data_IF_298021423857
#
_entry.id   IF_298021423857
#
_cell.length_a   1.000
_cell.length_b   1.000
_cell.length_c   1.000
_cell.angle_alpha   90.00
_cell.angle_beta   90.00
_cell.angle_gamma   90.00
#
_symmetry.space_group_name_H-M   'P 1'
#
loop_
_entity.id
_entity.type
_entity.pdbx_description
1 polymer ?
#
# COMPACT_ATOMS: atom_id res chain seq x y z
N UNK A 1 -9.44 8.05 2.08
CA UNK A 1 -9.73 7.55 3.79
C UNK A 1 -7.71 8.11 3.58
N UNK A 2 -8.03 8.74 4.59
CA UNK A 2 -6.32 9.19 5.16
C UNK A 2 -5.21 8.43 4.77
N UNK A 3 -5.65 7.06 5.57
CA UNK A 3 -4.33 6.44 6.89
C UNK A 3 -3.44 5.51 5.49
N UNK A 4 -4.09 4.93 3.95
CA UNK A 4 -3.51 5.08 3.02
C UNK A 4 -2.72 5.96 2.08
N UNK A 5 -2.93 6.95 2.64
CA UNK A 5 -2.08 8.22 2.27
C UNK A 5 -0.75 7.99 2.52
N UNK A 6 -0.58 7.92 4.09
CA UNK A 6 0.44 8.09 5.24
C UNK A 6 1.49 6.27 4.72
N UNK A 7 0.57 5.94 4.27
CA UNK A 7 1.36 4.44 3.82
C UNK A 7 1.79 4.59 2.29
N UNK A 8 1.03 4.92 1.61
CA UNK A 8 1.65 5.08 0.24
C UNK A 8 2.75 6.04 0.01
N UNK A 9 2.80 7.20 1.02
CA UNK A 9 4.42 8.30 1.14
C UNK A 9 5.57 7.51 1.54
N UNK A 10 4.84 6.25 2.91
CA UNK A 10 6.07 5.89 3.36
C UNK A 10 6.73 4.89 2.43
N UNK A 11 5.77 4.45 1.58
CA UNK A 11 6.31 3.19 0.26
C UNK A 11 7.33 4.25 -0.73
N UNK A 12 6.48 5.14 -1.09
CA UNK A 12 7.42 5.87 -1.54
C UNK A 12 8.77 6.80 -1.27
N UNK A 13 9.08 6.66 -0.10
CA UNK A 13 10.23 6.96 0.62
C UNK A 13 11.27 6.09 0.14
N UNK A 14 10.97 4.94 -0.47
CA UNK A 14 12.04 3.88 -0.76
C UNK A 14 12.24 3.89 -2.25
N UNK A 15 11.54 4.70 -2.93
CA UNK A 15 11.95 4.90 -4.63
C UNK A 15 13.29 5.07 -4.96
N UNK A 16 13.79 5.98 -4.49
CA UNK A 16 15.50 6.01 -4.85
C UNK A 16 16.14 4.86 -4.87
N UNK A 17 16.02 3.91 -3.75
CA UNK A 17 16.55 2.90 -3.71
C UNK A 17 15.79 1.76 -4.54
N UNK A 18 14.63 1.59 -4.57
CA UNK A 18 14.10 0.54 -5.28
C UNK A 18 14.78 0.61 -6.97
N UNK A 19 15.01 2.19 -6.94
CA UNK A 19 15.51 2.78 -8.70
C UNK A 19 16.51 2.21 -9.28
N UNK A 20 17.98 2.33 -7.51
CA UNK A 20 18.93 1.74 -8.03
C UNK A 20 19.11 0.03 -7.76
N UNK A 21 18.22 -0.30 -7.58
CA UNK A 21 18.32 -1.65 -7.66
C UNK A 21 17.45 -2.43 -8.93
N UNK A 22 16.78 -1.21 -10.02
CA UNK A 22 16.22 -1.55 -11.04
C UNK A 22 14.59 -2.35 -10.36
N UNK A 23 14.33 -2.54 -9.15
CA UNK A 23 13.02 -2.70 -9.00
C UNK A 23 11.93 -1.75 -8.92
N UNK A 24 10.78 -1.93 -9.61
CA UNK A 24 9.36 -1.01 -9.95
C UNK A 24 8.77 -0.91 -8.64
N UNK A 25 8.25 0.44 -8.55
CA UNK A 25 7.44 0.74 -7.76
C UNK A 25 5.61 0.65 -7.68
N UNK A 26 5.06 0.11 -8.17
CA UNK A 26 3.03 0.26 -8.33
C UNK A 26 2.40 0.29 -7.08
N UNK A 27 0.89 0.71 -7.54
CA UNK A 27 0.29 0.96 -6.96
C UNK A 27 -1.08 0.18 -7.47
N UNK A 28 -1.85 -0.69 -6.89
CA UNK A 28 -3.13 -0.70 -7.91
C UNK A 28 -4.31 -0.54 -7.08
N UNK A 29 -5.39 0.50 -7.60
CA UNK A 29 -6.37 0.84 -6.96
C UNK A 29 -7.57 0.21 -7.69
N UNK A 30 -8.65 0.20 -6.93
CA UNK A 30 -9.79 -0.72 -7.09
C UNK A 30 -10.84 0.20 -7.50
N UNK A 31 -10.66 1.52 -7.77
CA UNK A 31 -12.01 2.63 -8.22
C UNK A 31 -10.79 3.58 -8.26
N UNK A 32 -11.75 4.30 -9.53
CA UNK A 32 -11.75 6.26 -9.79
C UNK A 32 -12.40 6.91 -9.51
N UNK A 33 -13.01 7.16 -8.27
CA UNK A 33 -14.00 7.70 -7.75
C UNK A 33 -14.17 9.43 -7.54
N UNK A 34 -14.34 10.20 -7.84
CA UNK A 34 -13.94 11.53 -7.63
C UNK A 34 -12.70 11.70 -7.73
N UNK A 35 -12.06 12.34 -6.71
CA UNK A 35 -10.48 12.73 -6.86
C UNK A 35 -9.66 11.83 -6.25
N UNK A 36 -10.13 10.63 -5.92
CA UNK A 36 -9.21 9.84 -5.02
C UNK A 36 -7.98 9.43 -5.82
N UNK A 37 -7.66 9.45 -7.42
CA UNK A 37 -6.41 8.84 -7.35
C UNK A 37 -5.69 10.06 -7.87
N UNK A 38 -6.62 11.34 -8.12
CA UNK A 38 -6.00 12.85 -7.82
C UNK A 38 -4.78 13.28 -6.94
N UNK A 39 -6.04 12.98 -5.18
CA UNK A 39 -5.37 12.81 -4.01
C UNK A 39 -4.05 12.03 -3.67
N UNK A 40 -4.66 10.64 -4.16
CA UNK A 40 -3.52 9.88 -3.77
C UNK A 40 -2.02 10.08 -4.70
N UNK A 41 -1.93 10.82 -6.22
CA UNK A 41 -1.03 10.64 -6.59
C UNK A 41 0.27 11.42 -5.92
N UNK A 42 0.11 12.62 -5.56
CA UNK A 42 1.32 13.56 -4.74
C UNK A 42 1.75 12.43 -3.76
N UNK A 43 1.11 11.36 -2.82
CA UNK A 43 1.58 10.62 -2.32
C UNK A 43 2.62 9.61 -2.63
N UNK A 44 2.42 9.55 -4.04
CA UNK A 44 2.81 7.89 -4.45
C UNK A 44 3.78 7.73 -5.52
N UNK A 45 4.94 7.77 -5.67
CA UNK A 45 6.20 8.04 -6.25
C UNK A 45 6.30 6.89 -7.61
N UNK A 46 5.87 5.63 -7.63
CA UNK A 46 5.57 4.49 -8.71
C UNK A 46 4.12 4.76 -9.30
N UNK A 47 3.96 3.69 -10.25
CA UNK A 47 2.69 3.79 -11.55
C UNK A 47 1.99 3.08 -10.66
N UNK A 48 0.42 3.68 -10.95
CA UNK A 48 -0.19 3.85 -10.44
C UNK A 48 -1.89 3.02 -11.69
N UNK A 49 -1.61 1.82 -11.42
CA UNK A 49 -2.73 0.97 -12.10
C UNK A 49 -4.11 0.75 -11.75
N UNK A 50 -5.31 0.87 -12.29
CA UNK A 50 -6.54 0.74 -12.16
C UNK A 50 -7.36 -0.62 -12.30
N UNK A 51 -7.40 -1.53 -11.55
CA UNK A 51 -7.48 -2.83 -11.57
C UNK A 51 -9.34 -2.85 -11.48
N UNK A 52 -10.11 -2.60 -12.66
CA UNK A 52 -11.55 -1.99 -12.67
C UNK A 52 -12.22 -3.28 -12.41
N UNK A 53 -11.56 -4.48 -12.33
CA UNK A 53 -12.02 -5.93 -12.13
C UNK A 53 -12.14 -6.47 -10.53
N UNK A 54 -10.96 -5.90 -10.13
CA UNK A 54 -10.77 -6.00 -8.89
C UNK A 54 -10.47 -7.45 -8.42
N UNK A 55 -9.86 -7.70 -9.65
CA UNK A 55 -9.03 -9.46 -9.32
C UNK A 55 -7.54 -9.42 -8.64
N UNK A 56 -6.86 -8.39 -8.40
CA UNK A 56 -5.68 -8.23 -7.63
C UNK A 56 -6.74 -8.54 -6.17
N UNK A 57 -7.26 -8.19 -5.83
CA UNK A 57 -8.13 -8.30 -4.71
C UNK A 57 -8.72 -9.67 -4.35
N UNK A 58 -8.20 -10.23 -4.94
CA UNK A 58 -9.67 -12.22 -5.08
C UNK A 58 -10.99 -12.26 -5.34
N UNK A 59 -11.15 -13.57 -5.46
CA UNK A 59 -12.75 -13.80 -5.58
C UNK A 59 -13.04 -13.23 -4.46
N UNK A 60 -12.50 -13.57 -3.14
CA UNK A 60 -13.14 -13.60 -2.07
C UNK A 60 -12.37 -11.89 -1.33
N UNK A 61 -13.25 -10.75 -1.75
CA UNK A 61 -12.67 -9.46 -1.02
C UNK A 61 -12.57 -9.26 0.43
N UNK A 62 -11.32 -8.99 0.87
CA UNK A 62 -11.22 -8.96 2.67
C UNK A 62 -12.14 -7.32 2.75
N UNK A 63 -13.23 -7.72 2.86
CA UNK A 63 -13.92 -6.31 3.63
C UNK A 63 -13.82 -6.40 5.11
N UNK A 64 -13.74 -4.94 5.49
CA UNK A 64 -13.99 -4.89 7.05
C UNK A 64 -15.43 -4.11 6.89
N UNK A 65 -16.37 -4.70 7.71
CA UNK A 65 -17.98 -4.54 7.95
C UNK A 65 -17.42 -3.27 8.96
N UNK A 66 -18.42 -2.66 8.75
CA UNK A 66 -19.19 -1.35 9.78
C UNK A 66 -18.15 -1.11 10.95
N UNK A 67 -18.89 -2.84 11.31
CA UNK A 67 -18.23 -2.88 13.19
C UNK A 67 -16.75 -2.98 13.45
N UNK A 68 -15.97 -2.54 12.33
CA UNK A 68 -14.39 -2.54 12.20
C UNK A 68 -13.81 -1.00 12.54
N UNK A 69 -14.85 -0.49 12.53
CA UNK A 69 -14.66 1.20 12.86
C UNK A 69 -14.84 1.19 14.13
N UNK A 70 -15.23 0.45 14.87
CA UNK A 70 -15.61 0.49 16.99
C UNK A 70 -13.57 -0.29 17.20
N UNK A 71 -13.10 -0.97 16.34
CA UNK A 71 -11.49 -1.37 16.68
C UNK A 71 -10.82 -0.29 16.89
N UNK A 72 -9.73 -0.36 18.09
CA UNK A 72 -9.28 0.51 18.90
C UNK A 72 -8.11 1.25 18.10
N UNK A 73 -7.80 0.02 16.95
CA UNK A 73 -6.40 0.23 16.35
C UNK A 73 -6.74 0.91 15.15
N UNK A 74 -7.91 0.92 14.61
CA UNK A 74 -8.10 2.09 13.32
C UNK A 74 -8.40 3.33 14.18
N UNK A 75 -9.32 3.12 14.86
CA UNK A 75 -8.75 5.03 15.80
C UNK A 75 -7.47 5.84 15.80
N UNK A 76 -6.42 4.54 16.52
CA UNK A 76 -5.29 4.93 16.93
C UNK A 76 -4.63 5.07 15.58
N UNK A 77 -4.83 4.61 14.31
CA UNK A 77 -4.17 4.71 13.11
C UNK A 77 -4.81 5.98 12.31
N UNK A 78 -5.92 6.49 12.70
CA UNK A 78 -6.67 7.66 11.99
C UNK A 78 -6.16 8.84 12.70
N UNK A 79 -5.76 9.07 14.01
CA UNK A 79 -5.12 9.98 14.84
C UNK A 79 -3.70 10.32 14.60
N UNK A 80 -2.89 9.07 14.45
CA UNK A 80 -1.59 9.10 13.73
C UNK A 80 -1.68 9.90 12.55
N UNK A 81 -2.41 9.45 11.28
CA UNK A 81 -2.03 9.87 9.88
C UNK A 81 -2.76 11.63 10.25
N UNK A 82 -4.10 11.36 10.92
CA UNK A 82 -4.54 13.09 10.93
C UNK A 82 -3.17 13.83 11.33
N UNK A 83 -2.40 13.75 12.15
CA UNK A 83 -1.55 14.70 13.28
C UNK A 83 -0.33 14.42 12.47
N UNK A 84 -0.15 13.30 11.64
CA UNK A 84 1.01 13.76 10.31
C UNK A 84 0.09 14.63 9.47
N UNK A 85 -0.93 15.23 9.30
CA UNK A 85 -1.23 15.91 8.44
C UNK A 85 -1.56 15.28 6.87
N UNK A 86 -2.02 14.12 6.89
CA UNK A 86 -2.70 13.53 6.32
C UNK A 86 -4.61 14.03 5.74
N UNK A 87 -4.60 14.26 4.77
CA UNK A 87 -5.75 14.72 4.45
C UNK A 87 -6.78 14.09 3.45
N UNK A 88 -8.02 13.29 3.34
CA UNK A 88 -8.31 12.69 2.18
C UNK A 88 -10.23 12.27 2.55
N UNK A 89 -9.99 12.16 0.99
CA UNK A 89 -11.42 11.84 0.62
C UNK A 89 -12.30 10.90 1.65
N UNK A 90 -13.73 10.59 2.29
CA UNK A 90 -14.23 9.72 2.90
C UNK A 90 -15.11 8.99 1.63
N UNK A 91 -15.18 9.52 0.59
CA UNK A 91 -16.50 9.16 -0.50
C UNK A 91 -16.07 8.32 -1.05
N UNK A 92 -15.57 6.52 -0.96
CA UNK A 92 -14.98 5.57 -1.73
C UNK A 92 -15.90 4.37 -0.67
N UNK A 93 -15.98 2.87 -1.61
CA UNK A 93 -16.07 1.91 -0.86
C UNK A 93 -15.26 1.65 -0.07
N UNK A 94 -14.90 2.11 1.24
CA UNK A 94 -13.86 2.48 2.17
C UNK A 94 -14.13 1.05 3.33
N UNK A 95 -14.49 0.38 2.45
CA UNK A 95 -14.62 -1.44 3.20
C UNK A 95 -13.77 -2.10 2.86
N UNK A 96 -12.71 -2.34 1.71
CA UNK A 96 -11.52 -3.13 1.59
C UNK A 96 -10.28 -3.08 1.49
N UNK A 97 -10.04 -4.06 2.29
CA UNK A 97 -8.35 -4.14 2.45
C UNK A 97 -7.55 -4.11 1.70
N UNK A 98 -6.15 -3.68 1.93
CA UNK A 98 -4.87 -3.43 0.96
C UNK A 98 -4.03 -4.44 1.26
N UNK A 99 -2.57 -4.29 1.07
CA UNK A 99 -1.79 -5.58 0.85
C UNK A 99 -0.50 -4.85 0.49
N UNK A 100 0.59 -5.12 1.00
CA UNK A 100 2.04 -4.88 -0.01
C UNK A 100 2.67 -6.12 -0.21
N UNK A 101 3.01 -6.16 -1.77
CA UNK A 101 3.44 -7.35 -1.95
C UNK A 101 5.03 -6.96 -2.31
N UNK A 102 6.03 -8.20 -2.18
CA UNK A 102 7.50 -7.83 -2.94
C UNK A 102 7.57 -9.50 -3.79
N UNK A 103 8.00 -8.73 -4.97
CA UNK A 103 8.02 -10.13 -5.86
C UNK A 103 9.26 -10.63 -6.77
N UNK A 104 9.72 -11.78 -6.60
CA UNK A 104 11.22 -11.81 -6.25
C UNK A 104 11.11 -12.14 -8.04
N UNK A 105 12.66 -12.00 -9.27
CA UNK A 105 12.65 -11.92 -9.82
C UNK A 105 12.07 -13.73 -10.51
N UNK A 106 11.41 -13.83 -11.92
CA UNK A 106 11.62 -14.68 -12.78
C UNK A 106 10.80 -15.80 -11.74
N UNK A 107 11.08 -17.09 -11.17
CA UNK A 107 10.37 -18.34 -10.56
C UNK A 107 10.30 -18.06 -9.11
N UNK A 108 11.04 -16.51 -8.73
CA UNK A 108 10.87 -16.28 -7.21
C UNK A 108 9.76 -16.80 -6.53
N UNK A 109 8.65 -16.14 -6.72
CA UNK A 109 7.68 -15.82 -6.67
C UNK A 109 7.37 -14.38 -5.60
N UNK A 110 6.11 -14.41 -4.61
CA UNK A 110 6.15 -14.06 -3.75
C UNK A 110 7.20 -13.88 -2.57
N UNK A 111 7.89 -12.80 -2.21
CA UNK A 111 9.36 -12.87 -1.52
C UNK A 111 8.54 -12.16 -0.07
N UNK A 112 7.37 -11.81 -0.25
CA UNK A 112 6.79 -10.91 0.94
C UNK A 112 5.56 -10.70 0.59
N UNK A 113 4.15 -10.63 1.92
CA UNK A 113 2.78 -11.00 1.34
C UNK A 113 2.68 -10.19 2.96
N UNK A 114 2.49 -8.72 3.18
CA UNK A 114 1.93 -7.77 3.98
C UNK A 114 -0.17 -7.90 3.39
N UNK A 115 -0.35 -8.47 4.33
CA UNK A 115 -2.56 -8.06 3.68
C UNK A 115 -2.72 -7.40 4.98
N UNK A 116 -3.50 -6.62 4.65
CA UNK A 116 -3.86 -5.45 5.85
C UNK A 116 -4.91 -6.32 6.57
N UNK A 117 -4.56 -6.40 8.05
CA UNK A 117 -6.03 -6.69 8.99
C UNK A 117 -7.06 -5.94 9.10
N UNK A 118 -6.40 -4.61 9.45
CA UNK A 118 -7.79 -3.55 9.43
C UNK A 118 -6.98 -2.33 8.69
N UNK A 119 -7.86 -1.60 8.58
CA UNK A 119 -6.88 0.00 8.21
C UNK A 119 -6.01 0.68 8.92
N UNK A 120 -5.01 0.90 8.03
CA UNK A 120 -3.81 1.38 8.37
C UNK A 120 -2.62 0.07 9.42
N UNK A 121 -3.39 -1.23 9.13
CA UNK A 121 -2.39 -1.86 9.35
C UNK A 121 -1.59 -2.25 8.67
N UNK A 122 0.00 -1.27 8.66
CA UNK A 122 0.84 -1.25 7.67
C UNK A 122 2.10 -2.42 7.99
N UNK A 123 2.57 -2.58 6.82
CA UNK A 123 3.90 -3.24 6.47
C UNK A 123 4.90 -2.29 7.25
N UNK A 124 6.04 -2.98 7.45
CA UNK A 124 7.35 -2.71 8.25
C UNK A 124 8.17 -2.10 7.08
N UNK A 125 8.31 -1.25 7.16
CA UNK A 125 9.34 -0.73 6.00
C UNK A 125 10.61 -1.23 6.47
N UNK A 126 11.26 -1.72 7.56
CA UNK A 126 12.08 -2.24 7.67
C UNK A 126 12.33 -3.53 7.53
N UNK A 127 11.06 -4.49 6.85
CA UNK A 127 10.94 -5.98 6.31
C UNK A 127 11.00 -5.87 4.86
N UNK A 128 10.67 -4.54 4.12
CA UNK A 128 10.65 -4.14 2.64
C UNK A 128 12.49 -3.92 2.63
N UNK A 129 12.92 -2.96 3.43
CA UNK A 129 14.17 -2.56 2.88
C UNK A 129 15.56 -4.25 3.37
N UNK A 130 15.12 -4.61 4.21
CA UNK A 130 15.83 -6.47 4.29
C UNK A 130 15.84 -7.33 3.22
N UNK A 131 14.90 -6.90 2.56
CA UNK A 131 14.73 -7.76 1.85
C UNK A 131 14.81 -7.47 0.12
N UNK A 132 15.07 -6.39 -0.25
CA UNK A 132 15.59 -5.81 -0.92
C UNK A 132 17.43 -5.73 -0.93
N UNK A 133 17.91 -5.70 0.36
CA UNK A 133 19.21 -5.75 0.66
C UNK A 133 19.81 -7.45 0.78
N UNK A 134 18.51 -8.23 0.83
CA UNK A 134 19.00 -9.52 1.12
C UNK A 134 18.63 -10.32 -0.45
N UNK A 135 17.96 -9.68 -1.29
CA UNK A 135 17.50 -10.33 -2.67
C UNK A 135 18.09 -9.59 -3.77
N UNK A 136 18.38 -8.41 -3.70
CA UNK A 136 18.42 -7.16 -5.09
C UNK A 136 20.04 -6.56 -4.51
N UNK A 137 20.55 -6.36 -3.45
CA UNK A 137 22.31 -6.44 -2.96
C UNK A 137 22.77 -6.86 -3.52
N UNK A 138 23.36 -7.42 -4.57
CA UNK A 138 24.58 -8.26 -4.71
C UNK A 138 24.59 -8.89 -6.24
N UNK A 139 23.57 -8.10 -7.28
CA UNK A 139 22.91 -8.66 -9.04
C UNK A 139 23.90 -7.25 -9.54
N UNK A 140 24.87 -6.58 -9.07
CA UNK A 140 25.35 -5.53 -10.14
C UNK A 140 25.98 -6.53 -11.31
N UNK A 141 25.68 -5.28 -12.51
CA UNK A 141 26.28 -5.90 -13.75
C UNK A 141 27.67 -6.06 -13.86
#
# INVERSE_FOLDING_TARGET
MIVYLQEASELSSLKPQLDELGVPLYAVVKENVGTEIQDFRPHFAGEIFLDEKQAFYGPQQRKMGGLGFIRLGVWQNFIRAWRSGYQGNVNGEGFILGGVFVIGSGEQGVLLEHREKEFGDKVKLFSVHLLLRLHFKGRGL
#
